data_IF_289744333195
#
_entry.id   IF_289744333195
#
_cell.length_a   1.000
_cell.length_b   1.000
_cell.length_c   1.000
_cell.angle_alpha   90.00
_cell.angle_beta   90.00
_cell.angle_gamma   90.00
#
_symmetry.space_group_name_H-M   'P 1'
#
loop_
_entity.id
_entity.type
_entity.pdbx_description
1 polymer ?
#
# COMPACT_ATOMS: atom_id res chain seq x y z
N UNK A 1 -7.05 -16.38 22.00
CA UNK A 1 -7.32 -17.26 20.73
C UNK A 1 -6.25 -17.25 19.50
N UNK A 2 -5.28 -16.86 19.16
CA UNK A 2 -4.09 -16.75 18.40
C UNK A 2 -3.72 -17.89 18.64
N UNK A 3 -3.22 -18.41 19.93
CA UNK A 3 -2.86 -19.94 20.00
C UNK A 3 -3.62 -20.93 19.83
N UNK A 4 -4.86 -20.70 19.83
CA UNK A 4 -5.85 -22.00 19.63
C UNK A 4 -6.26 -22.50 18.18
N UNK A 5 -6.08 -20.88 17.22
CA UNK A 5 -6.21 -20.81 15.65
C UNK A 5 -4.72 -21.65 15.23
N UNK A 6 -4.11 -21.36 15.50
CA UNK A 6 -3.39 -20.90 14.73
C UNK A 6 -1.63 -22.18 15.19
N UNK A 7 -1.99 -22.13 16.73
CA UNK A 7 -0.57 -22.61 17.50
C UNK A 7 -0.14 -21.93 17.93
N UNK A 8 1.51 -22.75 18.43
CA UNK A 8 2.99 -21.79 18.61
C UNK A 8 4.17 -22.13 18.21
N UNK A 9 5.17 -21.55 17.40
CA UNK A 9 4.63 -20.09 17.71
C UNK A 9 4.01 -19.58 16.47
N UNK A 10 4.05 -18.15 16.17
CA UNK A 10 3.20 -16.99 15.37
C UNK A 10 4.81 -16.49 14.42
N UNK A 11 4.66 -16.66 13.07
CA UNK A 11 5.37 -15.91 12.15
C UNK A 11 5.10 -14.31 12.34
N UNK A 12 4.02 -14.22 12.03
CA UNK A 12 3.69 -12.12 12.00
C UNK A 12 2.54 -12.25 12.98
N UNK A 13 2.74 -11.61 14.07
CA UNK A 13 1.33 -10.72 14.46
C UNK A 13 1.44 -9.19 14.38
N UNK A 14 -0.02 -8.82 14.49
CA UNK A 14 0.23 -7.33 13.95
C UNK A 14 -1.22 -6.08 14.39
N UNK A 15 -1.22 -5.16 14.59
CA UNK A 15 -1.73 -4.10 15.50
C UNK A 15 -1.83 -2.87 14.87
N UNK A 16 -2.29 -1.70 15.31
CA UNK A 16 -2.31 -0.42 15.79
C UNK A 16 -0.84 -0.25 16.84
N UNK A 17 0.10 0.77 16.54
CA UNK A 17 1.18 0.84 17.27
C UNK A 17 0.76 1.14 18.64
N UNK A 18 -0.61 1.87 18.92
CA UNK A 18 -1.61 2.04 20.34
C UNK A 18 -1.11 0.59 21.16
N UNK A 19 -1.34 -0.68 20.34
CA UNK A 19 -1.27 -2.33 21.15
C UNK A 19 -0.05 -2.22 20.97
N UNK A 20 1.04 -1.98 20.61
CA UNK A 20 2.12 -2.28 21.28
C UNK A 20 2.75 -2.37 22.85
N UNK A 21 1.86 -1.24 23.30
CA UNK A 21 1.94 -1.17 24.58
C UNK A 21 0.03 -0.56 25.09
N UNK A 22 -0.53 -1.24 26.29
CA UNK A 22 0.22 -2.93 26.82
C UNK A 22 -0.48 -4.05 26.42
N UNK A 23 -0.89 -3.45 25.11
CA UNK A 23 -1.41 -4.79 24.97
C UNK A 23 -0.77 -5.94 24.57
N UNK A 24 -0.37 -6.18 23.08
CA UNK A 24 0.63 -7.07 22.70
C UNK A 24 1.73 -7.28 23.75
N UNK A 25 2.09 -6.55 24.51
CA UNK A 25 3.38 -6.99 25.80
C UNK A 25 2.62 -7.68 26.74
N UNK A 26 1.57 -7.73 27.06
CA UNK A 26 0.56 -8.55 27.66
C UNK A 26 0.09 -9.75 27.16
N UNK A 27 0.19 -9.41 25.93
CA UNK A 27 -0.48 -11.11 25.27
C UNK A 27 1.05 -11.80 25.14
N UNK A 28 2.13 -11.03 24.75
CA UNK A 28 3.64 -11.89 24.84
C UNK A 28 3.70 -12.57 26.34
N UNK A 29 3.69 -11.95 27.42
CA UNK A 29 3.73 -12.44 28.68
C UNK A 29 2.95 -13.43 29.17
N UNK A 30 1.23 -13.38 28.55
CA UNK A 30 0.39 -14.59 29.18
C UNK A 30 0.42 -15.77 28.34
N UNK A 31 0.94 -15.44 26.67
CA UNK A 31 1.50 -16.63 25.75
C UNK A 31 2.81 -17.62 26.31
N UNK A 32 3.74 -16.69 26.64
CA UNK A 32 5.04 -17.49 26.52
C UNK A 32 4.85 -18.08 28.18
N UNK A 33 4.40 -17.16 29.26
CA UNK A 33 4.50 -17.94 30.55
C UNK A 33 3.47 -19.31 30.66
N UNK A 34 2.31 -19.54 29.52
CA UNK A 34 1.53 -20.65 29.33
C UNK A 34 2.47 -21.44 28.44
N UNK A 35 3.03 -21.21 27.45
CA UNK A 35 3.83 -22.29 27.08
C UNK A 35 5.07 -23.17 27.69
N UNK A 36 5.87 -21.69 28.22
CA UNK A 36 6.69 -22.75 28.91
C UNK A 36 6.40 -23.43 30.04
N UNK A 37 5.66 -23.36 30.91
CA UNK A 37 5.20 -24.40 32.11
C UNK A 37 4.92 -25.87 31.19
N UNK A 38 4.22 -25.58 29.67
CA UNK A 38 4.34 -26.90 28.74
C UNK A 38 5.20 -27.91 28.77
N UNK A 39 6.28 -26.75 27.79
CA UNK A 39 7.66 -27.01 27.10
C UNK A 39 9.03 -27.36 28.46
N UNK A 40 8.81 -26.36 29.44
CA UNK A 40 10.10 -26.56 29.98
C UNK A 40 10.96 -25.58 29.81
N UNK A 41 10.58 -24.87 28.91
CA UNK A 41 12.27 -24.27 28.13
C UNK A 41 11.70 -22.35 27.70
N UNK A 42 12.32 -21.68 27.40
CA UNK A 42 11.90 -20.78 26.34
C UNK A 42 11.30 -20.35 25.51
N UNK A 43 10.36 -20.23 25.21
CA UNK A 43 8.95 -20.19 24.19
C UNK A 43 8.97 -18.78 23.54
N UNK A 44 9.50 -18.67 22.56
CA UNK A 44 9.00 -17.39 21.87
C UNK A 44 7.54 -17.34 20.69
N UNK A 45 7.30 -16.62 21.36
CA UNK A 45 5.19 -17.02 21.19
C UNK A 45 5.12 -16.27 19.34
N UNK A 46 6.05 -15.19 19.01
CA UNK A 46 5.99 -14.52 18.14
C UNK A 46 7.19 -14.04 17.54
N UNK A 47 7.54 -14.33 16.15
CA UNK A 47 8.44 -13.47 15.22
C UNK A 47 9.15 -12.21 14.55
N UNK A 48 8.07 -11.70 14.45
CA UNK A 48 7.40 -10.31 13.97
C UNK A 48 6.42 -9.69 14.63
N UNK A 49 6.24 -8.39 15.23
CA UNK A 49 5.50 -7.64 14.83
C UNK A 49 5.56 -6.56 13.95
N UNK A 50 4.38 -6.69 13.94
CA UNK A 50 4.09 -5.40 12.51
C UNK A 50 3.09 -4.09 13.22
N UNK A 51 3.45 -3.04 13.63
CA UNK A 51 2.59 -1.78 14.23
C UNK A 51 2.44 -0.61 13.27
N UNK A 52 1.42 -0.83 12.58
CA UNK A 52 0.86 0.23 12.01
C UNK A 52 0.94 1.63 12.32
N UNK A 53 1.39 2.88 11.87
CA UNK A 53 0.96 4.32 12.56
C UNK A 53 -0.33 4.58 12.62
N UNK A 54 -0.11 5.93 13.54
CA UNK A 54 -1.11 6.39 14.02
C UNK A 54 -1.83 7.11 12.40
N UNK A 55 -3.05 7.39 12.38
CA UNK A 55 -4.26 8.34 11.35
C UNK A 55 -3.95 9.62 12.28
N UNK A 56 -3.51 10.67 11.99
CA UNK A 56 -3.25 12.15 12.46
C UNK A 56 -4.35 13.03 11.33
N UNK A 57 -5.38 13.69 12.17
CA UNK A 57 -6.52 14.44 11.61
C UNK A 57 -6.08 15.88 12.03
N UNK A 58 -5.84 16.58 10.87
CA UNK A 58 -5.29 17.65 11.15
C UNK A 58 -4.56 18.06 11.91
N UNK A 59 -3.49 17.57 11.87
CA UNK A 59 -2.58 17.64 13.22
C UNK A 59 -2.50 17.41 14.54
N UNK A 60 -3.79 16.41 14.56
CA UNK A 60 -4.20 16.00 15.37
C UNK A 60 -4.48 14.44 15.68
N UNK A 61 -3.97 13.66 16.70
CA UNK A 61 -4.62 12.44 17.10
C UNK A 61 -6.22 12.18 17.01
N UNK A 62 -6.89 11.94 16.05
CA UNK A 62 -8.47 11.28 16.35
C UNK A 62 -8.55 10.49 17.36
N UNK A 63 -9.38 11.09 18.26
CA UNK A 63 -9.75 10.98 19.91
C UNK A 63 -11.02 10.96 20.09
N UNK A 64 -11.95 9.76 20.30
CA UNK A 64 -13.35 10.53 20.24
C UNK A 64 -13.59 11.11 21.41
N UNK A 65 -12.24 11.35 22.57
CA UNK A 65 -12.71 12.75 23.39
C UNK A 65 -12.34 14.12 22.78
N UNK A 66 -11.27 14.29 21.79
CA UNK A 66 -11.34 15.26 21.04
C UNK A 66 -12.64 15.61 20.24
N UNK A 67 -13.37 15.00 19.96
CA UNK A 67 -14.09 14.90 19.09
C UNK A 67 -14.41 15.29 17.41
N UNK A 68 -13.30 14.98 17.18
CA UNK A 68 -12.59 14.85 15.86
C UNK A 68 -12.18 13.72 15.19
N UNK A 69 -13.20 12.64 15.58
CA UNK A 69 -13.04 11.30 14.81
C UNK A 69 -14.43 11.30 13.93
N UNK A 70 -13.48 11.29 12.46
CA UNK A 70 -14.72 10.68 11.15
C UNK A 70 -15.06 9.20 11.78
N UNK A 71 -16.06 8.69 11.02
CA UNK A 71 -16.19 7.17 10.80
C UNK A 71 -16.31 7.02 9.31
N UNK A 72 -15.33 5.65 9.09
CA UNK A 72 -15.16 5.59 7.38
C UNK A 72 -17.04 6.19 6.39
N UNK A 73 -17.64 6.00 6.90
CA UNK A 73 -19.12 6.15 6.72
C UNK A 73 -19.22 7.42 5.72
N UNK A 74 -18.77 8.02 7.10
CA UNK A 74 -18.81 10.02 7.12
C UNK A 74 -17.56 10.31 6.22
N UNK A 75 -16.08 9.61 6.27
CA UNK A 75 -15.29 10.26 5.24
C UNK A 75 -15.80 10.08 3.80
N UNK A 76 -16.00 8.58 3.42
CA UNK A 76 -16.89 8.44 2.14
C UNK A 76 -18.08 8.99 1.28
N UNK A 77 -17.91 9.52 2.24
CA UNK A 77 -19.25 11.38 1.59
C UNK A 77 -18.23 12.52 1.02
N UNK A 78 -17.07 12.12 1.51
CA UNK A 78 -16.06 13.07 1.13
C UNK A 78 -14.67 12.65 -0.28
N UNK A 79 -14.36 11.57 -0.26
CA UNK A 79 -13.62 10.72 -1.01
C UNK A 79 -14.13 9.30 -1.40
N UNK A 80 -13.81 9.09 -2.51
CA UNK A 80 -14.02 7.59 -3.05
C UNK A 80 -13.25 6.82 -1.92
N UNK A 81 -13.81 5.84 -1.58
CA UNK A 81 -12.89 4.06 -1.66
C UNK A 81 -11.88 4.10 -1.72
N UNK A 82 -11.10 4.55 -3.35
CA UNK A 82 -10.23 4.20 -4.14
C UNK A 82 -9.25 5.24 -3.63
N UNK A 83 -9.81 6.60 -3.64
CA UNK A 83 -9.39 7.56 -2.51
C UNK A 83 -8.88 7.28 -1.19
N UNK A 84 -9.59 6.66 -0.67
CA UNK A 84 -8.83 6.31 0.74
C UNK A 84 -7.84 5.27 0.86
N UNK A 85 -8.00 4.39 -0.15
CA UNK A 85 -7.26 3.28 -0.61
C UNK A 85 -5.89 3.95 -0.86
N UNK A 86 -6.45 4.76 -1.49
CA UNK A 86 -4.91 5.77 -2.10
C UNK A 86 -4.23 6.35 -0.99
N UNK A 87 -4.56 7.31 -0.07
CA UNK A 87 -4.28 7.63 0.87
C UNK A 87 -3.20 7.18 1.67
N UNK A 88 -3.70 5.95 1.99
CA UNK A 88 -2.58 4.63 3.22
C UNK A 88 -1.39 4.33 1.81
N UNK A 89 -1.95 3.68 0.72
CA UNK A 89 -0.88 3.15 -0.37
C UNK A 89 0.22 4.05 -0.66
N UNK A 90 -0.27 5.08 -0.50
CA UNK A 90 1.14 6.33 -0.58
C UNK A 90 1.70 6.54 0.49
N UNK A 91 1.58 6.47 1.30
CA UNK A 91 2.50 6.22 2.59
C UNK A 91 2.96 5.03 3.46
N UNK A 92 4.33 5.22 4.16
CA UNK A 92 4.63 4.20 4.45
C UNK A 92 3.94 3.63 5.42
N UNK A 93 3.37 2.40 5.52
CA UNK A 93 2.68 1.64 6.82
C UNK A 93 2.58 1.81 8.47
N UNK A 94 4.08 1.81 8.42
CA UNK A 94 5.24 2.30 9.93
C UNK A 94 4.88 3.67 10.47
N UNK A 95 4.59 4.34 9.43
CA UNK A 95 4.62 6.11 9.70
C UNK A 95 2.96 6.55 10.33
N UNK A 96 2.95 7.96 10.89
CA UNK A 96 1.67 8.59 11.12
C UNK A 96 1.20 9.55 9.81
N UNK A 97 0.14 9.00 9.78
CA UNK A 97 -0.25 9.80 8.37
C UNK A 97 -0.90 10.95 8.70
N UNK A 98 -0.61 12.05 8.30
CA UNK A 98 -1.67 13.34 7.60
C UNK A 98 -2.48 13.43 7.02
N UNK A 99 -4.04 13.46 7.30
CA UNK A 99 -4.39 13.54 6.88
C UNK A 99 -5.34 15.24 6.54
N UNK A 100 -5.05 15.73 5.65
CA UNK A 100 -5.40 17.31 5.44
C UNK A 100 -6.16 17.33 4.06
N UNK A 101 -6.65 19.04 4.17
CA UNK A 101 -7.47 19.05 2.63
C UNK A 101 -6.50 18.55 1.49
N UNK A 102 -5.49 19.36 1.69
CA UNK A 102 -4.03 18.91 0.67
C UNK A 102 -3.78 17.91 0.28
N UNK A 103 -3.61 16.56 1.25
CA UNK A 103 -3.57 15.49 1.04
C UNK A 103 -4.77 15.28 0.18
N UNK A 104 -6.05 15.66 0.27
CA UNK A 104 -7.54 15.08 -0.68
C UNK A 104 -6.65 15.86 -2.21
N UNK A 105 -6.38 16.59 -2.33
CA UNK A 105 -5.97 17.17 -4.00
C UNK A 105 -5.11 16.37 -4.22
N UNK A 106 -3.88 15.80 -3.63
CA UNK A 106 -2.97 14.87 -3.95
C UNK A 106 -3.47 13.60 -4.40
N UNK A 107 -4.29 13.30 -3.54
CA UNK A 107 -4.84 11.64 -4.09
C UNK A 107 -5.46 12.12 -5.49
N UNK A 108 -6.45 12.97 -5.67
CA UNK A 108 -7.02 13.04 -6.81
C UNK A 108 -6.83 13.60 -7.43
N UNK A 109 -5.02 14.31 -8.06
CA UNK A 109 -4.12 14.14 -8.87
C UNK A 109 -3.49 12.89 -9.27
N UNK A 110 -3.91 12.05 -8.03
CA UNK A 110 -3.10 10.95 -8.39
C UNK A 110 -4.16 9.62 -8.67
N UNK A 111 -5.04 10.20 -8.50
CA UNK A 111 -5.84 9.20 -9.25
C UNK A 111 -6.54 9.37 -10.78
N UNK A 112 -6.58 10.75 -10.64
CA UNK A 112 -6.73 11.43 -12.26
C UNK A 112 -5.77 10.84 -13.02
N UNK A 113 -4.08 11.00 -12.83
CA UNK A 113 -3.19 10.59 -13.58
C UNK A 113 -3.39 9.14 -14.43
N UNK A 114 -3.34 8.17 -13.29
CA UNK A 114 -3.81 7.01 -13.49
C UNK A 114 -5.00 6.63 -14.40
N UNK A 115 -6.42 6.83 -14.37
CA UNK A 115 -7.56 6.97 -14.49
C UNK A 115 -7.36 7.86 -16.45
N UNK A 116 -6.48 8.53 -16.16
CA UNK A 116 -6.51 9.12 -17.54
C UNK A 116 -5.72 8.43 -18.32
N UNK A 117 -4.56 7.71 -18.00
CA UNK A 117 -3.59 6.89 -19.00
C UNK A 117 -4.32 5.44 -19.32
N UNK A 118 -4.93 5.10 -18.46
CA UNK A 118 -6.23 3.66 -18.87
C UNK A 118 -6.68 3.67 -19.70
N UNK A 119 -7.67 5.68 -19.78
CA UNK A 119 -8.06 6.21 -21.09
C UNK A 119 -7.74 6.11 -22.04
N UNK A 120 -6.81 6.72 -22.21
CA UNK A 120 -6.09 7.06 -23.32
C UNK A 120 -5.40 5.75 -23.98
N UNK A 121 -4.72 4.56 -22.98
CA UNK A 121 -4.52 3.18 -23.55
C UNK A 121 -5.40 3.08 -24.00
N UNK A 122 -6.65 2.62 -23.99
CA UNK A 122 -8.00 2.30 -24.30
C UNK A 122 -8.32 2.99 -25.38
N UNK A 123 -8.35 3.92 -25.94
CA UNK A 123 -8.18 4.67 -26.92
C UNK A 123 -7.50 4.58 -28.13
N UNK A 124 -6.34 4.55 -28.12
CA UNK A 124 -4.96 4.10 -28.64
C UNK A 124 -5.31 2.51 -29.17
N UNK A 125 -5.67 1.42 -28.40
CA UNK A 125 -5.86 0.24 -28.88
C UNK A 125 -7.28 0.15 -29.82
N UNK A 126 -8.23 0.93 -29.15
CA UNK A 126 -9.28 1.03 -30.42
C UNK A 126 -8.92 1.54 -31.79
N UNK A 127 -7.62 2.51 -31.97
CA UNK A 127 -7.54 3.19 -33.05
C UNK A 127 -6.17 2.16 -33.93
N UNK A 128 -5.85 0.90 -33.05
CA UNK A 128 -5.33 -0.50 -33.42
C UNK A 128 -5.82 -0.60 -34.85
N UNK A 129 -6.36 -0.59 -35.56
CA UNK A 129 -7.24 -1.61 -36.43
C UNK A 129 -6.34 -1.89 -37.99
N UNK A 130 -5.09 -3.01 -37.29
CA UNK A 130 -4.39 -3.15 -37.98
C UNK A 130 -4.70 -4.61 -37.93
N UNK A 131 -4.11 -5.38 -39.34
CA UNK A 131 -4.63 -6.89 -40.04
C UNK A 131 -3.22 -7.38 -38.73
N UNK A 132 -3.97 -8.37 -37.90
CA UNK A 132 -2.68 -8.83 -36.75
C UNK A 132 -1.69 -10.15 -36.89
N UNK A 133 -1.71 -9.85 -38.71
CA UNK A 133 -0.85 -11.15 -39.61
C UNK A 133 0.44 -10.24 -39.75
N UNK A 134 -0.07 -8.99 -40.18
CA UNK A 134 1.42 -7.88 -40.21
C UNK A 134 2.37 -8.28 -39.05
N UNK A 135 4.00 -8.21 -39.80
CA UNK A 135 5.07 -8.53 -39.00
C UNK A 135 4.98 -7.51 -37.91
N UNK A 136 4.93 -7.70 -36.63
CA UNK A 136 5.61 -6.19 -35.88
C UNK A 136 6.84 -5.96 -35.77
N UNK A 137 7.67 -4.64 -36.29
CA UNK A 137 8.77 -4.51 -36.46
C UNK A 137 9.08 -3.62 -34.81
N UNK A 138 9.33 -3.82 -33.85
CA UNK A 138 9.86 -3.24 -32.79
C UNK A 138 10.83 -2.53 -33.17
N UNK A 139 10.27 -0.74 -33.21
CA UNK A 139 11.16 0.14 -32.97
C UNK A 139 12.29 0.61 -31.99
N UNK A 140 12.71 1.67 -31.58
CA UNK A 140 13.74 2.02 -30.47
C UNK A 140 12.83 2.51 -29.58
N UNK A 141 11.60 2.91 -30.29
CA UNK A 141 10.24 3.76 -28.99
C UNK A 141 9.71 2.75 -28.46
N UNK A 142 8.85 1.00 -29.34
CA UNK A 142 8.72 0.24 -28.58
C UNK A 142 9.81 -0.38 -27.44
N UNK A 143 11.01 -0.43 -28.05
CA UNK A 143 12.16 -1.42 -27.44
C UNK A 143 12.52 -0.35 -25.88
N UNK A 144 12.27 1.11 -25.81
CA UNK A 144 12.12 1.75 -24.96
C UNK A 144 11.13 1.77 -23.43
N UNK A 145 9.77 1.91 -24.39
CA UNK A 145 9.16 1.40 -23.50
C UNK A 145 8.73 -0.41 -22.78
N UNK A 146 9.07 -1.33 -23.90
CA UNK A 146 9.30 -2.48 -22.88
C UNK A 146 10.54 -2.60 -21.81
N UNK A 147 11.83 -1.84 -22.25
CA UNK A 147 12.77 -1.60 -20.98
C UNK A 147 12.05 -0.71 -19.69
N UNK A 148 11.08 0.01 -20.00
CA UNK A 148 10.74 0.83 -18.58
C UNK A 148 9.42 0.13 -18.25
N UNK A 149 9.27 -1.09 -18.78
CA UNK A 149 8.24 -1.18 -18.33
C UNK A 149 8.66 -2.91 -17.42
N UNK A 150 9.89 -3.22 -17.64
CA UNK A 150 10.45 -4.09 -17.12
C UNK A 150 11.11 -3.99 -16.21
N UNK A 151 11.82 -2.83 -15.87
CA UNK A 151 12.38 -1.82 -15.38
C UNK A 151 11.68 -1.99 -14.21
N UNK A 152 10.06 -0.88 -14.16
CA UNK A 152 8.91 -1.12 -13.28
C UNK A 152 8.59 -1.44 -12.50
N UNK A 153 8.60 -3.29 -13.40
CA UNK A 153 8.27 -4.23 -12.67
C UNK A 153 9.05 -4.85 -11.47
N UNK A 154 10.61 -4.92 -11.71
CA UNK A 154 11.13 -4.79 -11.17
C UNK A 154 11.37 -3.87 -9.73
N UNK A 155 11.36 -2.94 -10.09
CA UNK A 155 11.37 -2.00 -9.29
C UNK A 155 10.38 -1.67 -8.33
N UNK A 156 8.74 -2.61 -8.67
CA UNK A 156 7.40 -2.60 -7.81
C UNK A 156 8.13 -3.95 -6.63
N UNK A 157 8.81 -5.14 -7.62
CA UNK A 157 8.88 -6.23 -6.22
C UNK A 157 9.89 -5.73 -5.56
N UNK A 158 11.04 -5.29 -5.68
CA UNK A 158 12.02 -4.88 -5.11
C UNK A 158 11.45 -4.07 -4.02
N UNK A 159 10.65 -3.26 -4.08
CA UNK A 159 9.92 -1.83 -3.20
C UNK A 159 9.54 -2.42 -2.14
N UNK A 160 8.07 -3.54 -2.51
CA UNK A 160 7.48 -4.42 -1.92
C UNK A 160 8.18 -5.68 -1.12
N UNK A 161 9.27 -5.69 -1.32
CA UNK A 161 10.49 -6.69 -0.19
C UNK A 161 10.48 -6.01 0.88
N UNK A 162 11.16 -4.14 0.33
CA UNK A 162 11.85 -3.21 1.32
C UNK A 162 10.81 -3.16 2.26
N UNK A 163 10.05 -3.77 2.81
CA UNK A 163 9.62 -3.54 4.30
C UNK A 163 8.00 -2.99 3.77
N UNK A 164 7.42 -3.42 2.93
CA UNK A 164 6.26 -3.10 1.95
C UNK A 164 6.13 -1.53 1.62
N UNK A 165 7.14 -1.33 1.19
CA UNK A 165 7.26 0.20 0.38
C UNK A 165 6.18 0.44 -0.51
N UNK A 166 4.61 0.52 -0.23
CA UNK A 166 3.88 0.77 -0.98
C UNK A 166 4.02 2.36 -1.70
N UNK A 167 4.47 3.15 -0.94
CA UNK A 167 5.00 4.30 -2.00
C UNK A 167 6.01 4.10 -3.01
N UNK A 168 7.01 3.42 -2.86
CA UNK A 168 7.96 3.36 -3.73
C UNK A 168 7.28 2.68 -4.59
N UNK A 169 6.66 1.39 -4.56
CA UNK A 169 6.27 0.61 -5.92
C UNK A 169 5.22 1.77 -6.52
N UNK A 170 4.41 2.51 -6.09
CA UNK A 170 3.48 3.37 -7.19
C UNK A 170 4.22 4.78 -7.90
N UNK A 171 5.06 4.46 -7.25
CA UNK A 171 6.62 5.87 -7.54
C UNK A 171 6.82 5.00 -8.75
N UNK A 172 7.48 3.96 -8.77
CA UNK A 172 7.73 3.19 -9.92
C UNK A 172 6.51 2.78 -11.33
N UNK A 173 5.40 2.65 -10.52
CA UNK A 173 4.45 2.25 -11.28
C UNK A 173 4.09 3.98 -12.27
N UNK A 174 3.82 5.56 -11.62
CA UNK A 174 3.74 6.46 -12.08
C UNK A 174 4.74 6.98 -13.09
N UNK A 175 6.46 5.93 -13.45
CA UNK A 175 7.12 6.70 -13.75
C UNK A 175 6.93 5.63 -15.17
N UNK A 176 6.35 4.71 -14.76
CA UNK A 176 6.08 3.98 -16.17
C UNK A 176 4.98 4.58 -16.95
N UNK A 177 3.76 4.92 -16.13
CA UNK A 177 3.01 6.32 -16.73
C UNK A 177 3.37 6.94 -17.59
N UNK A 178 4.39 7.69 -17.32
CA UNK A 178 4.65 8.90 -17.96
C UNK A 178 5.96 8.25 -19.04
N UNK A 179 6.37 7.27 -19.05
CA UNK A 179 7.32 6.52 -20.20
C UNK A 179 5.87 6.32 -21.10
N UNK A 180 4.65 5.91 -21.03
CA UNK A 180 3.85 5.24 -21.80
C UNK A 180 2.98 6.45 -22.17
N UNK A 181 2.61 7.65 -21.52
CA UNK A 181 2.27 8.82 -22.30
C UNK A 181 3.64 9.53 -22.97
N UNK A 182 4.37 9.12 -22.88
CA UNK A 182 5.57 9.59 -23.58
C UNK A 182 5.73 9.03 -25.31
N UNK A 183 5.55 7.61 -25.07
CA UNK A 183 5.44 6.85 -26.15
C UNK A 183 4.41 7.00 -27.29
N UNK A 184 2.85 7.52 -26.40
CA UNK A 184 1.35 7.95 -26.70
C UNK A 184 1.62 8.72 -27.80
N UNK A 185 2.21 9.95 -26.99
CA UNK A 185 2.25 11.25 -28.07
C UNK A 185 3.07 11.69 -29.03
N UNK A 186 3.79 10.36 -29.71
CA UNK A 186 4.78 10.23 -30.98
C UNK A 186 4.23 10.44 -31.93
#
# INVERSE_FOLDING_TARGET
>A
MASAIVGGPIDIHSGGEDLRFPHHENEIAQAEAYYHQSCGCNFQWVNYFLHSGHLDIKGRKMSKSLKNFKTIKEELQDISARQMRLLFVLQNWERRISYSDSAKEELRARESHVVNFLANMHAALRSVSGDASAPLRWGEAEQALQRALDEAHDKVHERLLDSIDTRGAMDAISTLIRSAHSYLDQ
#
